data_IF_356619806156
#
_entry.id   IF_356619806156
#
_cell.length_a   1.000
_cell.length_b   1.000
_cell.length_c   1.000
_cell.angle_alpha   90.00
_cell.angle_beta   90.00
_cell.angle_gamma   90.00
#
_symmetry.space_group_name_H-M   'P 1'
#
loop_
_entity.id
_entity.type
_entity.pdbx_description
1 polymer ?
#
# COMPACT_ATOMS: atom_id res chain seq x y z
N UNK A 1 6.10 20.77 -4.03
CA UNK A 1 7.17 19.48 -3.34
C UNK A 1 6.08 18.60 -3.64
N UNK A 2 5.55 16.95 -3.75
CA UNK A 2 5.03 16.24 -4.17
C UNK A 2 5.55 14.93 -3.35
N UNK A 3 4.17 14.23 -3.12
CA UNK A 3 4.68 12.54 -2.82
C UNK A 3 4.48 11.52 -3.88
N UNK A 4 4.92 10.53 -3.92
CA UNK A 4 4.32 9.68 -5.13
C UNK A 4 4.33 8.72 -3.96
N UNK A 5 2.87 8.06 -4.39
CA UNK A 5 1.99 6.34 -3.91
C UNK A 5 2.37 5.74 -4.36
N UNK A 6 2.84 4.50 -4.33
CA UNK A 6 2.65 3.17 -5.14
C UNK A 6 1.56 2.44 -4.06
N UNK A 7 0.86 1.77 -4.49
CA UNK A 7 -0.11 0.95 -3.08
C UNK A 7 -1.16 0.20 -4.26
N UNK A 8 -2.02 -0.48 -3.33
CA UNK A 8 -3.56 -1.01 -3.79
C UNK A 8 -4.38 -0.06 -4.25
N UNK A 9 -5.23 -0.27 -5.07
CA UNK A 9 -6.43 0.53 -5.14
C UNK A 9 -7.63 -0.54 -5.39
N UNK A 10 -8.37 -0.59 -4.99
CA UNK A 10 -8.94 -1.94 -4.00
C UNK A 10 -10.45 -1.57 -4.10
N UNK A 11 -11.31 -2.96 -3.88
CA UNK A 11 -12.79 -2.60 -3.49
C UNK A 11 -13.12 -3.99 -2.50
N UNK A 12 -12.92 -2.97 -1.46
CA UNK A 12 -12.78 -4.02 -0.16
C UNK A 12 -14.67 -4.19 0.32
N UNK A 13 -14.56 -5.44 0.57
CA UNK A 13 -15.92 -5.75 1.63
C UNK A 13 -15.81 -6.28 2.96
N UNK A 14 -16.24 -5.38 4.03
CA UNK A 14 -16.31 -5.27 4.89
C UNK A 14 -17.34 -5.35 6.21
N UNK A 15 -17.34 -6.29 7.19
CA UNK A 15 -18.11 -6.77 8.28
C UNK A 15 -17.78 -6.61 9.22
N UNK A 16 -18.63 -5.86 10.23
CA UNK A 16 -18.41 -6.03 11.34
C UNK A 16 -19.73 -6.34 12.66
N UNK A 17 -19.40 -6.66 13.68
CA UNK A 17 -20.79 -6.99 14.23
C UNK A 17 -22.03 -6.02 13.80
N UNK A 18 -21.94 -4.81 13.48
CA UNK A 18 -22.93 -3.78 13.30
C UNK A 18 -23.30 -3.70 11.66
N UNK A 19 -22.58 -4.22 11.09
CA UNK A 19 -22.86 -4.31 9.78
C UNK A 19 -21.87 -4.33 8.71
N UNK A 20 -22.39 -4.90 7.32
CA UNK A 20 -21.80 -4.93 6.66
C UNK A 20 -21.85 -4.33 5.66
N UNK A 21 -20.79 -4.26 4.54
CA UNK A 21 -20.55 -3.53 3.40
C UNK A 21 -19.78 -4.10 2.33
N UNK A 22 -20.34 -4.24 1.19
CA UNK A 22 -19.18 -4.84 0.16
C UNK A 22 -19.37 -3.61 -0.78
N UNK A 23 -17.89 -3.95 -1.59
CA UNK A 23 -17.27 -3.32 -2.61
C UNK A 23 -17.36 -2.16 -2.60
N UNK A 24 -16.83 -1.82 -1.18
CA UNK A 24 -16.45 -0.21 -1.05
C UNK A 24 -14.97 0.18 -1.58
N UNK A 25 -14.86 1.21 -2.17
CA UNK A 25 -13.43 2.03 -2.51
C UNK A 25 -12.62 1.61 -1.51
N UNK A 26 -11.26 0.85 -1.46
CA UNK A 26 -10.52 1.03 -0.42
C UNK A 26 -9.10 0.12 -1.35
N UNK A 27 -8.31 -0.11 -0.37
CA UNK A 27 -6.92 0.01 -0.67
C UNK A 27 -5.86 1.23 -0.46
N UNK A 28 -4.72 0.53 -0.23
CA UNK A 28 -3.43 1.15 0.77
C UNK A 28 -3.22 2.56 0.10
N UNK A 29 -2.99 2.52 -1.03
CA UNK A 29 -3.08 3.74 -1.99
C UNK A 29 -3.85 4.77 -1.83
N UNK A 30 -5.14 4.35 -2.00
CA UNK A 30 -6.82 5.22 -2.21
C UNK A 30 -6.52 5.61 -0.69
N UNK A 31 -6.56 4.82 0.60
CA UNK A 31 -6.21 5.92 2.11
C UNK A 31 -5.18 6.99 2.38
N UNK A 32 -3.78 6.57 1.67
CA UNK A 32 -2.70 7.16 1.96
C UNK A 32 -3.17 8.52 0.98
N UNK A 33 -3.22 8.78 -0.23
CA UNK A 33 -3.31 9.62 -1.06
C UNK A 33 -4.70 10.13 -0.27
N UNK A 34 -5.28 9.76 0.18
CA UNK A 34 -7.18 10.75 0.17
C UNK A 34 -6.30 11.83 1.67
N UNK A 35 -5.18 11.22 2.35
CA UNK A 35 -4.72 11.51 3.82
C UNK A 35 -4.10 12.56 3.21
N UNK A 36 -2.83 12.23 2.46
CA UNK A 36 -1.81 12.79 1.93
C UNK A 36 -2.52 14.42 1.22
N UNK A 37 -3.49 14.38 0.20
CA UNK A 37 -4.01 15.52 -0.52
C UNK A 37 -4.35 16.93 0.68
N UNK A 38 -4.49 16.40 1.59
CA UNK A 38 -4.64 17.84 2.44
C UNK A 38 -3.43 18.36 2.97
N UNK A 39 -2.43 17.97 2.58
CA UNK A 39 -1.10 18.30 3.35
C UNK A 39 -0.14 18.93 1.86
N UNK A 40 -0.21 17.62 0.77
CA UNK A 40 0.79 17.93 -0.49
C UNK A 40 -0.10 17.48 -1.60
N UNK A 41 0.48 17.74 -2.86
CA UNK A 41 -0.05 17.24 -4.10
C UNK A 41 0.49 15.68 -4.04
N UNK A 42 -0.14 14.49 -4.55
CA UNK A 42 -0.36 13.30 -4.66
C UNK A 42 -0.32 12.38 -6.04
N UNK A 43 0.74 11.88 -6.53
CA UNK A 43 0.42 11.23 -7.66
C UNK A 43 0.45 9.84 -7.02
N UNK A 44 -0.24 9.15 -7.46
CA UNK A 44 -0.87 7.45 -7.74
C UNK A 44 -0.15 6.73 -8.50
N UNK A 45 0.84 5.69 -8.89
CA UNK A 45 0.95 4.22 -9.26
C UNK A 45 0.29 3.22 -8.58
N UNK A 46 -0.85 3.12 -9.84
CA UNK A 46 -1.38 1.39 -9.06
C UNK A 46 -1.78 1.25 -10.53
N UNK A 47 -2.68 -0.07 -10.15
CA UNK A 47 -3.73 -0.46 -11.30
C UNK A 47 -4.74 -0.91 -10.60
N UNK A 48 -6.09 -0.97 -11.93
CA UNK A 48 -7.15 -1.31 -11.12
C UNK A 48 -7.98 -2.01 -12.86
N UNK A 49 -8.98 -3.43 -12.32
CA UNK A 49 -9.28 -4.07 -13.68
C UNK A 49 -10.55 -2.68 -14.34
N UNK A 50 -10.85 -3.09 -15.54
CA UNK A 50 -12.05 -2.70 -16.27
C UNK A 50 -13.58 -2.76 -15.48
N UNK A 51 -13.51 -3.60 -14.25
CA UNK A 51 -14.76 -3.08 -13.46
C UNK A 51 -14.75 -2.05 -12.11
N UNK A 52 -13.45 -1.69 -12.29
CA UNK A 52 -13.19 -0.19 -11.27
C UNK A 52 -14.29 1.01 -11.56
N UNK A 53 -15.05 1.54 -11.04
CA UNK A 53 -16.04 2.65 -10.82
C UNK A 53 -15.54 3.78 -11.20
N UNK A 54 -15.75 4.55 -12.20
CA UNK A 54 -15.74 5.95 -12.45
C UNK A 54 -15.43 6.94 -11.64
N UNK A 55 -16.85 6.37 -10.50
CA UNK A 55 -17.08 7.21 -9.64
C UNK A 55 -16.15 7.45 -8.73
N UNK A 56 -15.24 6.28 -8.51
CA UNK A 56 -14.15 6.63 -7.14
C UNK A 56 -12.66 7.13 -8.09
N UNK A 57 -12.97 6.97 -9.23
CA UNK A 57 -11.56 7.81 -9.99
C UNK A 57 -11.91 9.41 -9.94
N UNK A 58 -13.51 9.54 -10.37
CA UNK A 58 -13.77 11.20 -10.02
C UNK A 58 -13.59 11.98 -8.62
N UNK A 59 -13.86 10.45 -7.72
CA UNK A 59 -13.65 11.22 -5.78
C UNK A 59 -12.22 11.66 -5.73
N UNK A 60 -11.30 10.84 -6.39
CA UNK A 60 -9.72 11.18 -6.26
C UNK A 60 -9.31 12.21 -6.81
N UNK A 61 -9.74 12.41 -8.08
CA UNK A 61 -9.45 13.18 -8.98
C UNK A 61 -9.87 14.80 -8.52
N UNK A 62 -10.91 14.67 -7.73
CA UNK A 62 -12.00 15.69 -7.08
C UNK A 62 -11.33 16.14 -5.76
N UNK A 63 -10.14 15.26 -5.58
CA UNK A 63 -9.09 16.01 -4.71
C UNK A 63 -7.89 16.58 -4.80
N UNK A 64 -7.62 16.67 -6.49
CA UNK A 64 -6.35 17.04 -6.81
C UNK A 64 -5.52 16.15 -7.09
N UNK A 65 -5.39 14.84 -6.71
CA UNK A 65 -4.71 13.32 -6.57
C UNK A 65 -4.40 13.04 -8.05
N UNK A 66 -3.12 13.60 -8.28
CA UNK A 66 -2.50 13.21 -9.95
C UNK A 66 -2.57 11.54 -10.00
N UNK A 67 -3.28 11.10 -11.09
CA UNK A 67 -4.10 9.51 -11.30
C UNK A 67 -3.50 8.84 -12.41
N UNK A 68 -2.19 9.89 -13.47
CA UNK A 68 -2.14 9.71 -14.60
C UNK A 68 -0.85 8.28 -14.67
N UNK A 69 -0.33 7.91 -13.17
CA UNK A 69 -0.06 6.80 -13.13
C UNK A 69 -0.98 5.38 -12.60
N UNK A 70 -2.07 5.72 -12.54
CA UNK A 70 -3.26 4.67 -12.70
C UNK A 70 -3.53 3.87 -13.90
N UNK A 71 -3.35 2.69 -13.84
CA UNK A 71 -3.14 1.96 -15.09
C UNK A 71 -4.87 1.17 -15.07
N UNK A 72 -5.46 1.23 -16.03
CA UNK A 72 -6.78 -0.10 -16.34
C UNK A 72 -6.13 -1.03 -17.08
N UNK A 73 -6.56 -2.13 -16.58
CA UNK A 73 -5.89 -3.28 -17.87
C UNK A 73 -7.05 -4.03 -17.59
N UNK A 74 -7.46 -5.53 -18.59
CA UNK A 74 -8.22 -6.39 -18.40
C UNK A 74 -8.96 -7.12 -17.66
N UNK A 75 -9.64 -7.57 -16.95
CA UNK A 75 -9.68 -8.45 -15.75
C UNK A 75 -10.34 -7.91 -14.89
N UNK A 76 -9.66 -8.06 -13.20
CA UNK A 76 -10.95 -7.38 -12.34
C UNK A 76 -10.14 -6.67 -11.08
N UNK A 77 -10.33 -5.71 -10.52
CA UNK A 77 -9.64 -5.00 -9.17
C UNK A 77 -9.18 -6.24 -8.35
N UNK A 78 -8.15 -5.72 -7.59
CA UNK A 78 -7.63 -6.20 -6.53
C UNK A 78 -9.51 -6.15 -5.29
N UNK A 79 -9.37 -7.20 -4.91
CA UNK A 79 -10.43 -7.21 -3.73
C UNK A 79 -9.87 -7.98 -2.69
N UNK A 80 -10.07 -7.44 -1.58
CA UNK A 80 -10.10 -7.86 0.07
C UNK A 80 -11.42 -8.17 0.60
N UNK A 81 -11.62 -8.82 1.30
CA UNK A 81 -12.63 -8.75 2.74
C UNK A 81 -12.13 -9.08 3.52
N UNK A 82 -12.55 -8.67 4.29
CA UNK A 82 -12.35 -8.31 6.05
C UNK A 82 -13.72 -8.22 6.61
N UNK A 83 -12.80 -9.10 8.30
CA UNK A 83 -14.01 -9.28 9.44
C UNK A 83 -13.38 -8.27 10.36
N UNK A 84 -14.01 -7.43 11.36
CA UNK A 84 -13.48 -7.51 12.39
C UNK A 84 -14.43 -7.59 13.43
N UNK A 85 -13.77 -7.69 14.90
CA UNK A 85 -14.72 -8.57 15.61
C UNK A 85 -15.18 -7.33 16.95
N UNK A 86 -15.60 -7.56 17.78
CA UNK A 86 -16.32 -6.55 18.90
C UNK A 86 -15.12 -5.67 19.34
N UNK A 87 -14.16 -5.62 19.42
CA UNK A 87 -12.72 -5.07 19.43
C UNK A 87 -12.46 -4.47 18.74
N UNK A 88 -13.20 -4.42 17.35
CA UNK A 88 -13.02 -3.15 16.58
C UNK A 88 -11.12 -3.02 15.73
N UNK A 89 -10.70 -3.74 16.01
CA UNK A 89 -9.17 -3.41 15.87
C UNK A 89 -8.44 -4.11 14.85
N UNK A 90 -8.54 -5.42 15.24
CA UNK A 90 -7.88 -6.65 14.69
C UNK A 90 -9.18 -7.04 13.09
N UNK A 91 -8.44 -7.05 12.32
CA UNK A 91 -9.04 -7.53 10.69
C UNK A 91 -8.34 -8.82 10.85
N UNK A 92 -9.73 -9.75 10.50
CA UNK A 92 -9.07 -10.74 10.00
C UNK A 92 -10.07 -10.90 8.47
N UNK A 93 -8.69 -11.42 7.75
CA UNK A 93 -8.84 -11.32 6.45
C UNK A 93 -9.21 -12.69 5.97
N UNK A 94 -10.96 -13.05 5.17
CA UNK A 94 -11.24 -13.85 5.00
C UNK A 94 -11.15 -13.93 3.69
N UNK A 95 -10.67 -13.17 2.36
CA UNK A 95 -10.68 -13.56 1.15
C UNK A 95 -10.00 -12.48 0.39
N UNK A 96 -8.65 -12.54 -0.13
CA UNK A 96 -7.48 -11.89 -0.77
C UNK A 96 -7.70 -12.21 -2.40
N UNK A 97 -8.47 -11.20 -2.89
CA UNK A 97 -7.86 -11.47 -4.94
C UNK A 97 -6.79 -11.08 -4.96
N UNK A 98 -5.58 -10.87 -5.63
CA UNK A 98 -4.85 -10.05 -6.58
C UNK A 98 -4.89 -9.49 -7.73
N UNK A 99 -5.97 -10.13 -8.62
CA UNK A 99 -6.42 -10.34 -9.40
C UNK A 99 -5.19 -9.15 -10.79
N UNK A 100 -6.36 -8.02 -11.50
CA UNK A 100 -5.20 -7.68 -12.22
C UNK A 100 -3.83 -6.59 -11.61
N UNK A 101 -3.60 -7.02 -10.87
CA UNK A 101 -2.25 -7.17 -9.36
C UNK A 101 -1.09 -8.18 -9.72
N UNK A 102 -1.62 -9.25 -9.79
CA UNK A 102 -1.21 -10.36 -9.85
C UNK A 102 0.24 -10.19 -10.33
N UNK A 103 -0.22 -9.71 -11.74
CA UNK A 103 0.77 -9.75 -13.34
C UNK A 103 0.85 -7.62 -13.56
N UNK A 104 1.22 -7.07 -12.69
CA UNK A 104 1.31 -6.02 -12.21
C UNK A 104 2.68 -5.34 -12.44
N UNK A 105 3.46 -4.76 -13.36
CA UNK A 105 4.70 -4.49 -13.67
C UNK A 105 4.64 -2.93 -13.89
N UNK A 106 4.81 -1.87 -12.85
CA UNK A 106 4.30 -0.97 -12.62
C UNK A 106 5.52 -0.21 -13.95
N UNK A 107 5.12 0.71 -14.75
CA UNK A 107 6.30 1.69 -15.69
C UNK A 107 5.63 3.06 -14.88
N UNK A 108 6.75 3.61 -14.39
CA UNK A 108 6.52 5.21 -13.68
C UNK A 108 6.48 6.25 -15.41
N UNK A 109 5.79 6.85 -15.46
CA UNK A 109 5.87 8.09 -16.46
C UNK A 109 7.14 8.66 -15.80
N UNK A 110 7.46 10.05 -16.89
CA UNK A 110 8.56 10.53 -16.53
C UNK A 110 8.60 11.23 -15.39
N UNK A 111 7.39 11.63 -15.19
CA UNK A 111 7.05 13.49 -14.40
C UNK A 111 6.64 12.06 -12.64
N UNK A 112 6.83 11.30 -12.55
CA UNK A 112 6.78 10.23 -11.10
C UNK A 112 8.65 10.07 -10.87
N UNK A 113 9.17 9.83 -11.89
CA UNK A 113 10.67 9.63 -11.35
C UNK A 113 11.73 11.21 -10.77
N UNK A 114 11.17 11.81 -10.54
CA UNK A 114 11.36 12.67 -10.28
C UNK A 114 10.85 13.39 -8.28
N UNK A 115 10.21 12.41 -8.10
CA UNK A 115 9.26 12.46 -6.61
C UNK A 115 10.00 12.37 -6.00
N UNK A 116 10.24 13.67 -5.02
CA UNK A 116 11.34 13.66 -4.35
C UNK A 116 11.01 12.95 -2.48
N UNK A 117 9.42 12.21 -2.64
CA UNK A 117 9.12 11.62 -1.39
C UNK A 117 8.34 10.55 -1.87
N UNK A 118 8.16 9.62 -1.45
CA UNK A 118 7.80 8.28 -2.24
C UNK A 118 6.88 7.18 -0.96
N UNK A 119 6.05 6.94 -0.73
CA UNK A 119 5.33 6.03 -0.13
C UNK A 119 5.14 4.92 -0.86
N UNK A 120 5.77 3.75 -0.48
CA UNK A 120 5.72 2.25 -0.80
C UNK A 120 4.77 1.77 0.09
N UNK A 121 3.37 2.26 -0.25
CA UNK A 121 2.06 1.74 0.37
C UNK A 121 2.15 0.26 0.27
N UNK A 122 0.97 -0.69 1.39
CA UNK A 122 0.99 -2.01 1.05
C UNK A 122 0.42 -2.79 0.09
N UNK A 123 1.48 -3.41 -0.76
CA UNK A 123 1.68 -4.05 -1.72
C UNK A 123 2.71 -4.84 -1.85
N UNK A 124 2.71 -6.39 -2.75
CA UNK A 124 3.85 -6.70 -2.96
C UNK A 124 5.13 -6.34 -3.18
N UNK A 125 6.48 -6.68 -2.06
CA UNK A 125 7.44 -5.88 -1.90
C UNK A 125 8.97 -6.13 -3.22
N UNK A 126 8.46 -7.10 -4.06
CA UNK A 126 8.96 -7.43 -4.85
C UNK A 126 8.49 -6.00 -5.84
N UNK A 127 7.25 -5.34 -6.16
CA UNK A 127 6.56 -4.36 -7.02
C UNK A 127 7.07 -2.75 -6.15
N UNK A 128 6.77 -2.90 -4.60
CA UNK A 128 7.89 -2.00 -4.23
C UNK A 128 9.02 -1.53 -4.85
N UNK A 129 9.71 -2.42 -4.67
CA UNK A 129 11.09 -2.44 -4.83
C UNK A 129 11.34 -2.17 -6.24
N UNK A 130 10.58 -2.97 -7.31
CA UNK A 130 10.99 -1.84 -8.79
C UNK A 130 10.16 -0.65 -8.98
N UNK A 131 9.35 -0.24 -8.67
CA UNK A 131 9.24 0.96 -8.29
C UNK A 131 10.13 2.33 -7.87
N UNK A 132 10.91 1.59 -6.90
CA UNK A 132 11.91 2.35 -6.33
C UNK A 132 13.28 2.39 -6.94
N UNK A 133 13.18 0.78 -7.90
CA UNK A 133 14.21 1.30 -9.00
C UNK A 133 14.24 2.25 -10.11
N UNK A 134 13.20 2.65 -10.25
CA UNK A 134 12.91 3.53 -11.14
C UNK A 134 12.74 5.11 -11.13
N UNK A 135 12.85 5.43 -9.73
CA UNK A 135 12.80 6.86 -8.93
C UNK A 135 14.32 7.16 -8.78
N UNK A 136 14.64 8.62 -9.22
CA UNK A 136 15.88 8.64 -9.42
C UNK A 136 16.73 9.03 -8.48
N UNK A 137 16.35 10.03 -7.87
CA UNK A 137 16.79 10.69 -6.54
C UNK A 137 16.07 10.83 -4.93
N UNK A 138 15.33 10.00 -4.40
CA UNK A 138 13.92 10.44 -3.54
C UNK A 138 14.77 10.72 -2.12
N UNK A 139 14.80 11.61 -1.64
CA UNK A 139 14.68 12.84 -0.55
C UNK A 139 13.92 11.93 0.80
N UNK A 140 13.15 10.97 0.94
CA UNK A 140 12.09 10.50 1.68
C UNK A 140 12.04 9.03 1.02
N UNK A 141 12.08 7.96 1.43
CA UNK A 141 11.00 6.81 1.08
C UNK A 141 10.40 6.11 2.77
N UNK A 142 8.85 6.57 2.94
CA UNK A 142 8.40 5.69 3.41
C UNK A 142 8.00 4.44 3.42
N UNK A 143 7.78 3.24 3.80
CA UNK A 143 6.52 1.97 3.24
C UNK A 143 5.71 1.69 4.30
N UNK A 144 4.65 1.04 4.05
CA UNK A 144 4.19 -0.21 4.94
C UNK A 144 4.34 -1.19 4.97
N UNK A 145 3.78 -2.71 5.40
CA UNK A 145 2.99 -3.49 4.43
C UNK A 145 1.89 -4.29 5.41
N UNK A 146 1.89 -5.64 4.78
CA UNK A 146 0.98 -6.25 5.75
C UNK A 146 1.47 -8.09 6.59
N UNK A 147 0.65 -8.80 7.16
CA UNK A 147 1.30 -9.64 7.59
C UNK A 147 1.12 -10.81 6.17
N UNK A 148 0.33 -10.89 5.40
CA UNK A 148 0.29 -11.41 4.21
C UNK A 148 1.82 -11.33 2.96
N UNK A 149 2.31 -10.52 3.49
CA UNK A 149 3.68 -10.40 2.88
C UNK A 149 4.73 -10.40 3.70
N UNK A 150 4.76 -10.30 5.12
CA UNK A 150 5.68 -10.88 5.88
C UNK A 150 5.75 -12.24 6.25
N UNK A 151 4.15 -12.76 6.07
CA UNK A 151 4.34 -14.21 5.82
C UNK A 151 4.55 -15.14 4.97
N UNK A 152 4.30 -14.42 3.39
CA UNK A 152 4.55 -15.09 2.61
C UNK A 152 5.43 -15.03 1.23
N UNK A 153 6.61 -13.98 2.11
CA UNK A 153 7.64 -13.10 1.04
C UNK A 153 8.87 -12.07 2.16
N UNK A 154 8.93 -12.85 2.99
CA UNK A 154 10.04 -12.00 4.19
C UNK A 154 11.14 -11.76 3.71
N UNK A 155 11.88 -12.53 3.10
CA UNK A 155 12.87 -11.94 1.98
C UNK A 155 13.22 -10.92 1.19
N UNK A 156 12.31 -11.04 0.49
CA UNK A 156 11.29 -9.90 -0.52
C UNK A 156 11.56 -8.38 0.37
N UNK A 157 10.59 -8.36 1.18
CA UNK A 157 9.89 -7.39 2.15
C UNK A 157 11.59 -6.85 2.95
N UNK A 158 12.61 -8.02 3.53
CA UNK A 158 13.72 -7.72 4.03
C UNK A 158 14.25 -7.09 3.16
N UNK A 159 14.65 -7.35 1.82
CA UNK A 159 15.58 -6.15 0.80
C UNK A 159 14.82 -5.18 0.37
N UNK A 160 13.50 -4.90 0.18
CA UNK A 160 12.57 -3.72 0.46
C UNK A 160 13.37 -2.91 1.58
N UNK A 161 13.43 -2.86 2.59
CA UNK A 161 13.06 -2.86 3.83
C UNK A 161 14.82 -1.86 3.97
N UNK A 162 16.07 -2.57 3.58
CA UNK A 162 17.16 -1.97 3.53
C UNK A 162 17.10 -0.65 2.54
N UNK A 163 16.03 -0.55 1.90
CA UNK A 163 16.16 0.98 0.65
C UNK A 163 14.94 2.08 1.62
N UNK A 164 14.14 1.91 2.80
CA UNK A 164 13.62 2.17 3.24
C UNK A 164 14.18 3.36 4.11
N UNK A 165 13.31 4.35 4.22
CA UNK A 165 14.14 5.25 5.85
C UNK A 165 12.81 5.48 7.06
N UNK A 166 11.35 5.27 6.43
CA UNK A 166 10.46 4.98 7.85
C UNK A 166 9.69 3.98 7.44
N UNK A 167 9.99 2.84 8.18
CA UNK A 167 8.61 2.05 8.12
C UNK A 167 7.31 2.28 8.99
N UNK A 168 6.30 1.90 8.61
CA UNK A 168 4.79 2.30 9.21
C UNK A 168 4.31 0.43 9.66
N UNK A 169 3.79 -0.02 10.60
CA UNK A 169 3.68 -1.26 10.86
C UNK A 169 2.76 -1.35 12.40
N UNK A 170 2.13 -2.21 12.35
CA UNK A 170 1.62 -1.98 13.89
C UNK A 170 1.80 -3.11 15.04
N UNK A 171 1.28 -2.85 15.82
CA UNK A 171 1.96 -3.54 16.76
C UNK A 171 2.63 -5.12 16.61
N UNK A 172 1.44 -6.19 15.94
CA UNK A 172 1.37 -7.17 15.34
C UNK A 172 2.03 -7.93 14.03
N UNK A 173 2.06 -6.68 13.54
CA UNK A 173 3.29 -6.55 12.52
C UNK A 173 4.74 -6.43 12.95
N UNK A 174 4.78 -5.40 13.91
CA UNK A 174 6.15 -5.75 14.32
C UNK A 174 6.61 -6.79 14.88
N UNK A 175 5.94 -7.15 15.75
CA UNK A 175 6.45 -8.08 16.50
C UNK A 175 6.36 -9.70 15.81
N UNK A 176 5.97 -10.15 14.66
CA UNK A 176 5.80 -10.88 13.59
C UNK A 176 6.65 -10.60 13.08
N UNK A 177 7.10 -9.32 12.22
CA UNK A 177 8.33 -9.35 10.99
C UNK A 177 9.57 -9.31 12.36
N UNK A 178 9.97 -9.03 13.55
CA UNK A 178 11.09 -8.58 14.43
C UNK A 178 11.30 -10.79 14.83
N UNK A 179 10.17 -11.23 15.00
CA UNK A 179 9.88 -12.62 15.96
C UNK A 179 10.03 -12.51 16.97
N UNK A 180 9.66 -11.52 17.81
CA UNK A 180 9.90 -10.75 19.03
C UNK A 180 8.49 -10.15 19.65
N UNK A 181 8.70 -10.74 20.49
CA UNK A 181 7.04 -10.21 21.90
C UNK A 181 7.11 -8.95 22.16
N UNK A 182 8.54 -8.52 22.57
CA UNK A 182 8.80 -7.01 23.18
C UNK A 182 8.96 -6.29 22.19
N UNK A 183 8.42 -5.34 22.32
CA UNK A 183 8.05 -4.31 21.37
C UNK A 183 9.67 -3.65 20.44
N UNK A 184 9.74 -2.93 22.15
CA UNK A 184 11.37 -2.11 22.34
C UNK A 184 12.25 -3.06 21.57
N UNK A 185 12.18 -4.49 21.43
CA UNK A 185 13.18 -5.48 20.88
C UNK A 185 13.03 -5.47 19.74
N UNK A 186 11.38 -5.58 19.49
CA UNK A 186 11.15 -5.40 17.93
C UNK A 186 11.38 -4.52 17.07
N UNK A 187 11.41 -3.13 17.92
CA UNK A 187 11.72 -1.75 16.96
C UNK A 187 13.21 -2.05 16.63
N UNK A 188 13.92 -2.20 17.70
CA UNK A 188 15.58 -2.16 17.43
C UNK A 188 15.76 -3.62 16.30
N UNK A 189 15.10 -4.68 16.68
CA UNK A 189 15.22 -5.73 15.62
C UNK A 189 14.98 -4.92 14.26
N UNK A 190 14.02 -4.29 14.19
CA UNK A 190 13.28 -3.76 12.67
C UNK A 190 14.59 -2.80 12.20
N UNK A 191 14.59 -1.82 13.06
CA UNK A 191 15.37 -1.08 12.56
C UNK A 191 17.15 -0.93 11.95
N UNK A 192 17.57 -2.47 11.95
CA UNK A 192 18.47 -2.96 11.93
C UNK A 192 18.02 -3.93 10.26
N UNK A 193 16.92 -3.72 10.41
CA UNK A 193 16.95 -4.16 8.48
C UNK A 193 16.68 -3.38 7.54
N UNK A 194 16.90 -1.94 8.13
CA UNK A 194 17.34 -0.73 7.32
C UNK A 194 16.12 0.59 7.49
N UNK A 195 15.30 0.58 8.19
CA UNK A 195 14.64 1.78 8.13
C UNK A 195 15.12 2.38 9.20
N UNK A 196 15.29 4.14 9.32
CA UNK A 196 16.11 4.68 10.11
C UNK A 196 15.39 5.63 11.15
#
# INVERSE_FOLDING_TARGET
>A
MCVLVVGSVALDSVETPFGVRDEILGGSATYFSMSASYLAPVKVVAVVGEDFPEAHVRLLEGRGIDLSGLARRPGRTFRWKGRYSTSLNDAQTLDTQLNVFEHFEPELPERCRNSPYVFLGNIDPVLQSRVLDQIERPKLVAADTMNFWINGKLDALKKTLERVDLLFVNDAEARQLAGEQNIVRAARAITSMGPR
#
